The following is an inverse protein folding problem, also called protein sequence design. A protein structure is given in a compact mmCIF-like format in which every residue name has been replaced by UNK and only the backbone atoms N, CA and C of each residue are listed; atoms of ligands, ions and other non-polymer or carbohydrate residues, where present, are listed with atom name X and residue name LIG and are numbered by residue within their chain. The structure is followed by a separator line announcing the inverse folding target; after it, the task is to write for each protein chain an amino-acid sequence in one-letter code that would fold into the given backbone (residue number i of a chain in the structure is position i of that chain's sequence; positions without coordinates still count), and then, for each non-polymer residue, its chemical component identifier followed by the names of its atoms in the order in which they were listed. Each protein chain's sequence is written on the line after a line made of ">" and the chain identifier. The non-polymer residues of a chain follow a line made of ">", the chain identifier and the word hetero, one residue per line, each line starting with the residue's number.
data_IF_982044396651
#
_entry.id   IF_982044396651
#
_cell.length_a   1.000
_cell.length_b   1.000
_cell.length_c   1.000
_cell.angle_alpha   90.00
_cell.angle_beta   90.00
_cell.angle_gamma   90.00
#
_symmetry.space_group_name_H-M   'P 1'
#
loop_
_entity.id
_entity.type
_entity.pdbx_description
1 polymer ?
#
# COMPACT_ATOMS: atom_id res chain seq x y z
N UNK A 1 23.28 52.05 -8.53
CA UNK A 1 22.89 50.52 -9.07
C UNK A 1 24.36 49.38 -8.73
N UNK A 2 24.40 48.88 -7.81
CA UNK A 2 25.53 47.93 -7.64
C UNK A 2 25.40 46.89 -8.32
N UNK A 3 25.96 46.33 -9.11
CA UNK A 3 25.51 44.96 -9.91
C UNK A 3 26.71 43.68 -9.26
N UNK A 4 26.77 43.82 -8.20
CA UNK A 4 27.69 42.65 -7.56
C UNK A 4 26.82 41.52 -6.83
N UNK A 5 27.17 40.51 -7.41
CA UNK A 5 27.08 39.57 -7.06
C UNK A 5 28.01 39.55 -5.35
N UNK A 6 27.06 38.98 -4.79
CA UNK A 6 27.88 39.26 -2.83
C UNK A 6 28.59 37.52 -2.52
N UNK A 7 28.81 36.94 -4.26
CA UNK A 7 29.82 35.40 -3.57
C UNK A 7 28.91 34.70 -3.85
N UNK A 8 30.43 33.31 -4.45
CA UNK A 8 29.93 32.11 -4.90
C UNK A 8 28.78 31.46 -3.94
N UNK A 9 27.78 31.23 -4.69
CA UNK A 9 26.01 30.30 -4.10
C UNK A 9 25.20 31.89 -3.96
N UNK A 10 25.18 32.83 -3.92
CA UNK A 10 24.08 33.66 -3.67
C UNK A 10 23.31 34.11 -5.22
N UNK A 11 22.36 33.89 -5.18
CA UNK A 11 21.11 34.02 -6.04
C UNK A 11 20.00 35.16 -6.05
N UNK A 12 19.82 35.66 -7.27
CA UNK A 12 19.00 36.58 -7.53
C UNK A 12 17.53 36.06 -7.87
N UNK A 13 16.92 36.78 -6.72
CA UNK A 13 15.22 36.44 -7.16
C UNK A 13 14.85 37.32 -7.97
N UNK A 14 13.39 37.33 -7.80
CA UNK A 14 12.39 38.05 -8.48
C UNK A 14 12.18 39.79 -8.69
N UNK A 15 12.32 39.94 -6.52
CA UNK A 15 12.44 41.13 -6.30
C UNK A 15 13.55 42.06 -6.56
N UNK A 16 14.80 41.68 -7.50
CA UNK A 16 15.93 42.21 -7.85
C UNK A 16 16.73 42.29 -6.49
N UNK A 17 16.42 41.31 -5.69
CA UNK A 17 17.21 41.29 -4.66
C UNK A 17 18.60 40.18 -4.59
N UNK A 18 20.07 39.84 -3.92
CA UNK A 18 20.10 39.04 -3.44
C UNK A 18 20.13 38.35 -2.29
N UNK A 19 20.29 37.36 -2.17
CA UNK A 19 20.17 35.76 -1.14
C UNK A 19 20.88 34.87 -1.07
N UNK A 20 21.55 34.57 0.27
CA UNK A 20 22.66 33.91 0.34
C UNK A 20 21.82 32.22 0.42
N UNK A 21 23.24 31.47 -0.39
CA UNK A 21 22.88 30.33 -0.31
C UNK A 21 21.89 29.59 0.70
N UNK A 22 20.90 28.98 0.86
CA UNK A 22 20.27 28.57 2.50
C UNK A 22 21.23 27.32 2.60
N UNK A 23 21.94 27.75 3.89
CA UNK A 23 22.19 26.47 4.19
C UNK A 23 21.22 25.21 5.03
N UNK A 24 21.92 24.10 4.34
CA UNK A 24 20.41 22.90 4.31
C UNK A 24 20.24 23.04 5.87
N UNK A 25 19.12 22.63 6.39
CA UNK A 25 18.78 22.46 7.49
C UNK A 25 20.30 21.49 8.59
N UNK A 26 20.56 22.12 9.21
CA UNK A 26 21.76 21.05 9.94
C UNK A 26 20.55 19.84 10.60
N UNK A 27 21.49 18.38 10.33
CA UNK A 27 20.33 17.36 10.74
C UNK A 27 19.88 16.97 12.55
N UNK A 28 19.51 17.44 12.82
CA UNK A 28 18.54 17.51 13.90
C UNK A 28 19.63 16.06 14.72
N UNK A 29 20.37 16.87 16.48
CA UNK A 29 20.81 15.88 17.08
C UNK A 29 20.43 14.54 17.33
N UNK A 30 21.68 13.54 17.31
CA UNK A 30 21.12 11.94 17.57
C UNK A 30 20.11 12.31 19.30
N UNK A 31 18.76 11.45 19.40
CA UNK A 31 17.78 11.53 20.18
C UNK A 31 16.86 12.54 20.36
N UNK A 32 16.62 13.57 19.06
CA UNK A 32 15.41 14.00 18.96
C UNK A 32 14.53 13.76 18.10
N UNK A 33 13.52 12.83 18.34
CA UNK A 33 12.52 12.64 17.65
C UNK A 33 11.03 14.00 17.84
N UNK A 34 10.87 14.24 16.80
CA UNK A 34 9.61 15.47 16.95
C UNK A 34 8.44 14.54 15.77
N UNK A 35 7.47 14.66 17.11
CA UNK A 35 5.81 14.01 16.39
C UNK A 35 5.60 14.36 15.30
N UNK A 36 6.22 14.37 14.22
CA UNK A 36 6.23 14.75 12.92
C UNK A 36 7.46 13.30 12.41
N UNK A 37 8.30 13.21 13.20
CA UNK A 37 9.59 11.95 12.60
C UNK A 37 8.42 11.00 13.19
N UNK A 38 7.78 11.01 13.83
CA UNK A 38 7.32 9.93 14.44
C UNK A 38 5.80 9.25 13.13
N UNK A 39 4.90 10.12 12.67
CA UNK A 39 4.65 10.07 11.70
C UNK A 39 5.34 9.48 10.44
N UNK A 40 6.61 10.22 10.18
CA UNK A 40 7.32 9.42 9.14
C UNK A 40 7.73 8.45 9.48
N UNK A 41 8.45 7.62 10.09
CA UNK A 41 8.82 6.56 10.45
C UNK A 41 7.78 5.76 9.83
N UNK A 42 5.92 5.97 10.64
CA UNK A 42 5.07 4.62 10.00
C UNK A 42 4.94 5.12 8.24
N UNK A 43 5.36 6.44 7.84
CA UNK A 43 5.48 6.49 6.10
C UNK A 43 6.49 5.79 5.99
N UNK A 44 7.49 5.44 6.06
CA UNK A 44 8.96 5.33 4.85
C UNK A 44 9.03 3.97 5.14
N UNK A 45 8.04 3.10 4.71
CA UNK A 45 8.53 1.76 4.64
C UNK A 45 9.08 1.90 3.10
N UNK A 46 10.57 1.81 2.77
CA UNK A 46 10.65 1.94 1.38
C UNK A 46 9.77 0.94 0.64
N UNK A 47 9.47 0.96 -0.61
CA UNK A 47 8.60 0.01 -1.42
C UNK A 47 10.10 -0.87 -1.88
N UNK A 48 10.13 -2.35 -1.17
CA UNK A 48 11.57 -3.32 -1.78
C UNK A 48 11.02 -3.48 -2.73
N UNK A 49 9.98 -4.08 -3.50
CA UNK A 49 9.30 -4.01 -4.96
C UNK A 49 9.25 -5.81 -4.59
N UNK A 50 9.49 -6.48 -3.65
CA UNK A 50 9.45 -8.11 -3.25
C UNK A 50 7.67 -8.23 -4.04
N UNK A 51 7.86 -9.62 -5.08
CA UNK A 51 6.50 -9.67 -5.76
C UNK A 51 6.12 -10.54 -4.40
N UNK A 52 4.50 -10.08 -4.49
CA UNK A 52 3.47 -11.07 -3.88
C UNK A 52 3.43 -12.71 -4.52
N UNK A 53 3.16 -13.47 -4.12
CA UNK A 53 2.90 -14.40 -4.14
C UNK A 53 1.39 -15.10 -4.77
N UNK A 54 1.11 -15.30 -6.41
CA UNK A 54 0.24 -15.66 -6.98
C UNK A 54 -0.68 -17.08 -6.48
N UNK A 55 -1.76 -16.94 -6.01
CA UNK A 55 -2.48 -18.66 -5.62
C UNK A 55 -3.47 -18.70 -6.11
N UNK A 56 -4.60 -19.71 -6.71
CA UNK A 56 -4.86 -20.05 -6.86
C UNK A 56 -6.04 -19.95 -6.58
N UNK A 57 -7.57 -18.96 -6.91
CA UNK A 57 -8.46 -18.20 -6.09
C UNK A 57 -9.88 -19.01 -5.62
N UNK A 58 -10.04 -20.05 -6.38
CA UNK A 58 -10.62 -21.51 -6.00
C UNK A 58 -9.96 -22.35 -4.74
N UNK A 59 -8.80 -22.06 -4.31
CA UNK A 59 -8.18 -23.02 -3.33
C UNK A 59 -8.29 -22.26 -2.12
N UNK A 60 -7.79 -20.87 -2.13
CA UNK A 60 -7.79 -20.09 -1.10
C UNK A 60 -9.35 -20.14 -0.75
N UNK A 61 -10.33 -20.14 -1.90
CA UNK A 61 -11.56 -20.08 -1.03
C UNK A 61 -12.36 -21.55 -0.69
N UNK A 62 -11.83 -22.54 -0.85
CA UNK A 62 -11.79 -24.30 -0.63
C UNK A 62 -11.05 -23.98 0.77
N UNK A 63 -9.72 -23.58 0.87
CA UNK A 63 -8.99 -24.04 2.23
C UNK A 63 -9.66 -23.19 3.04
N UNK A 64 -10.31 -21.47 3.09
CA UNK A 64 -10.72 -20.74 4.17
C UNK A 64 -12.09 -21.84 4.45
N UNK A 65 -13.02 -22.27 3.53
CA UNK A 65 -14.08 -23.36 4.02
C UNK A 65 -13.62 -24.39 5.42
N UNK A 66 -12.48 -25.02 4.23
CA UNK A 66 -12.50 -26.59 5.35
C UNK A 66 -11.53 -25.82 6.53
N UNK A 67 -10.77 -24.94 6.94
CA UNK A 67 -10.03 -24.64 8.12
C UNK A 67 -10.88 -23.58 8.52
N UNK A 68 -12.19 -23.34 8.64
CA UNK A 68 -13.31 -22.79 9.34
C UNK A 68 -13.45 -21.33 9.50
N UNK A 69 -12.22 -20.35 8.08
CA UNK A 69 -12.03 -19.32 8.50
C UNK A 69 -10.78 -19.40 8.47
N UNK A 70 -9.37 -20.04 9.57
CA UNK A 70 -8.26 -19.67 9.69
C UNK A 70 -7.22 -19.62 8.98
N UNK A 71 -7.61 -20.19 7.50
CA UNK A 71 -6.49 -19.89 6.42
C UNK A 71 -6.92 -18.19 5.58
N UNK A 72 -8.38 -18.20 5.66
CA UNK A 72 -8.83 -16.58 4.82
C UNK A 72 -8.32 -15.43 5.91
N UNK A 73 -8.24 -15.89 7.05
CA UNK A 73 -7.30 -15.14 8.17
C UNK A 73 -6.13 -14.99 7.90
N UNK A 74 -5.47 -15.53 7.41
CA UNK A 74 -3.53 -15.82 6.58
C UNK A 74 -3.77 -15.42 5.33
N UNK A 75 -4.72 -15.52 4.59
CA UNK A 75 -4.80 -14.95 3.18
C UNK A 75 -4.72 -13.66 3.39
N UNK A 76 -5.66 -12.91 4.04
CA UNK A 76 -6.17 -11.50 4.51
C UNK A 76 -4.53 -11.23 4.79
N UNK A 77 -4.02 -11.76 5.84
CA UNK A 77 -2.72 -11.28 6.20
C UNK A 77 -1.81 -10.68 5.56
N UNK A 78 -1.46 -12.10 4.55
CA UNK A 78 -0.46 -12.43 3.72
C UNK A 78 -0.68 -11.64 2.09
N UNK A 79 -1.87 -11.27 1.99
CA UNK A 79 -2.04 -10.16 0.61
C UNK A 79 -1.88 -9.23 1.34
N UNK A 80 -2.33 -8.33 2.26
CA UNK A 80 -2.29 -6.89 2.83
C UNK A 80 -0.47 -6.55 2.94
N UNK A 81 0.65 -7.84 3.56
CA UNK A 81 1.38 -7.87 3.81
C UNK A 81 2.37 -7.63 2.37
N UNK A 82 2.30 -8.62 1.48
CA UNK A 82 2.61 -8.55 -0.25
C UNK A 82 2.21 -7.02 -0.31
N UNK A 83 1.26 -6.80 -0.37
CA UNK A 83 1.22 -5.65 -1.41
C UNK A 83 2.22 -4.37 -0.52
N UNK A 84 2.22 -4.36 1.13
CA UNK A 84 2.65 -3.07 1.65
C UNK A 84 4.03 -3.31 1.74
N UNK A 85 4.99 -4.79 1.22
CA UNK A 85 6.33 -4.95 1.11
C UNK A 85 6.47 -4.50 -0.44
N UNK A 86 5.45 -4.18 -1.21
CA UNK A 86 5.92 -4.09 -2.55
C UNK A 86 5.93 -2.40 -2.88
N UNK A 87 4.79 -2.11 -2.57
CA UNK A 87 4.47 -0.54 -2.36
C UNK A 87 4.83 0.22 -1.36
N UNK A 88 5.56 -0.54 -0.74
CA UNK A 88 6.19 0.44 0.95
C UNK A 88 4.64 1.47 1.32
N UNK A 89 3.66 0.81 1.04
CA UNK A 89 2.11 1.78 1.17
C UNK A 89 0.76 0.73 1.71
N UNK A 90 0.22 1.09 2.12
CA UNK A 90 -0.97 0.30 2.66
C UNK A 90 -1.41 -0.14 4.06
N UNK A 91 -2.08 -0.72 4.83
CA UNK A 91 -2.15 -0.98 6.18
C UNK A 91 -1.11 -1.98 6.61
N UNK A 92 -0.51 -2.93 5.31
CA UNK A 92 0.37 -3.99 6.68
C UNK A 92 -0.37 -5.35 6.97
N UNK A 93 0.00 -6.09 6.52
CA UNK A 93 -0.02 -7.73 7.29
C UNK A 93 -1.12 -7.81 8.52
N UNK A 94 -0.23 -7.07 9.41
CA UNK A 94 -0.68 -6.98 10.76
C UNK A 94 -1.82 -6.42 11.27
N UNK A 95 -1.88 -4.88 10.65
CA UNK A 95 -3.44 -4.19 10.81
C UNK A 95 -4.44 -4.97 9.72
N UNK A 96 -4.23 -5.37 8.85
CA UNK A 96 -5.03 -6.00 7.91
C UNK A 96 -5.59 -7.38 8.46
N UNK A 97 -4.92 -8.10 9.83
CA UNK A 97 -5.16 -9.14 10.02
C UNK A 97 -6.30 -9.16 11.99
N UNK A 98 -5.77 -8.04 11.97
CA UNK A 98 -6.37 -7.28 13.30
C UNK A 98 -7.65 -6.99 12.71
N UNK A 99 -7.86 -6.24 11.43
CA UNK A 99 -9.37 -5.88 11.11
C UNK A 99 -9.84 -7.13 10.58
N UNK A 100 -9.69 -7.89 9.87
CA UNK A 100 -10.26 -9.48 9.37
C UNK A 100 -10.42 -9.81 11.01
N UNK A 101 -9.61 -9.99 11.91
CA UNK A 101 -10.57 -10.85 13.24
C UNK A 101 -11.55 -9.93 14.17
N UNK A 102 -11.04 -8.75 14.55
CA UNK A 102 -12.07 -7.78 15.02
C UNK A 102 -13.15 -7.02 14.15
N UNK A 103 -12.83 -6.84 13.24
CA UNK A 103 -13.93 -5.65 12.24
C UNK A 103 -13.95 -6.54 10.73
N UNK A 104 -14.09 -7.48 10.30
CA UNK A 104 -14.25 -8.44 9.28
C UNK A 104 -15.06 -7.39 8.47
N UNK A 105 -15.88 -7.08 8.51
CA UNK A 105 -17.04 -6.08 7.85
C UNK A 105 -16.39 -5.22 7.22
N UNK A 106 -15.16 -4.62 7.82
CA UNK A 106 -14.87 -3.61 7.19
C UNK A 106 -13.54 -4.31 6.52
N UNK A 107 -12.77 -5.26 6.67
CA UNK A 107 -11.93 -5.48 5.76
C UNK A 107 -12.77 -5.92 4.23
N UNK A 108 -13.74 -6.51 4.14
CA UNK A 108 -14.77 -6.87 2.78
C UNK A 108 -14.85 -5.57 2.21
N UNK A 109 -14.73 -4.74 2.01
CA UNK A 109 -14.37 -3.08 1.40
C UNK A 109 -12.83 -2.86 1.44
N UNK A 110 -12.09 -3.21 2.73
CA UNK A 110 -10.86 -2.59 2.67
C UNK A 110 -9.96 -3.08 2.15
N UNK A 111 -10.03 -4.43 1.93
CA UNK A 111 -8.98 -5.65 1.08
C UNK A 111 -9.31 -5.25 -0.43
N UNK A 112 -10.08 -5.07 -1.37
CA UNK A 112 -10.39 -4.89 -2.65
C UNK A 112 -10.48 -3.44 -2.94
N UNK A 113 -10.04 -2.22 -1.61
CA UNK A 113 -10.19 -0.87 -2.50
C UNK A 113 -8.35 -1.01 -2.00
N UNK A 114 -7.75 -1.25 -1.26
CA UNK A 114 -5.78 -1.72 -1.48
C UNK A 114 -5.28 -2.28 -2.74
N UNK A 115 -6.51 -3.29 -2.84
CA UNK A 115 -5.46 -4.10 -4.13
C UNK A 115 -5.87 -3.16 -5.27
N UNK A 116 -6.85 -2.19 -5.61
CA UNK A 116 -7.45 -1.30 -6.41
C UNK A 116 -6.17 0.24 -6.24
N UNK A 117 -5.99 0.29 -4.92
CA UNK A 117 -4.82 1.77 -4.81
C UNK A 117 -3.47 1.10 -5.59
N UNK A 118 -3.47 -0.20 -5.48
CA UNK A 118 -2.31 -0.58 -6.03
C UNK A 118 -1.96 -0.74 -7.50
N UNK A 119 -3.38 -0.94 -8.08
CA UNK A 119 -2.95 -0.87 -9.64
C UNK A 119 -3.17 0.87 -9.93
N UNK A 120 -4.02 1.61 -9.35
CA UNK A 120 -3.94 3.12 -9.46
C UNK A 120 -2.84 4.27 -9.19
N UNK A 121 -1.68 3.25 -8.46
CA UNK A 121 -0.15 4.11 -8.19
C UNK A 121 0.89 3.83 -9.39
N UNK A 122 0.71 2.91 -9.93
CA UNK A 122 1.26 2.60 -11.33
C UNK A 122 0.30 3.33 -12.64
N UNK A 123 -0.54 3.88 -12.46
CA UNK A 123 -0.97 4.67 -13.40
C UNK A 123 -1.66 4.31 -14.16
N UNK A 124 -2.43 2.40 -14.08
CA UNK A 124 -3.71 1.95 -13.99
C UNK A 124 -4.78 2.17 -13.37
N UNK A 125 -6.28 1.64 -14.21
CA UNK A 125 -7.54 1.99 -14.03
C UNK A 125 -7.36 1.13 -12.15
N UNK A 126 -8.65 1.50 -11.73
CA UNK A 126 -8.83 0.53 -10.58
C UNK A 126 -10.02 -0.83 -10.91
N UNK A 127 -9.32 -1.77 -10.95
CA UNK A 127 -9.77 -3.16 -11.64
C UNK A 127 -11.14 -4.09 -10.81
N UNK A 128 -10.71 -3.63 -9.48
CA UNK A 128 -11.74 -3.60 -7.88
C UNK A 128 -11.36 -2.33 -7.51
N UNK A 129 -12.47 -2.00 -6.20
CA UNK A 129 -12.50 -1.03 -5.62
C UNK A 129 -13.69 -1.91 -4.58
N UNK A 130 -13.50 -0.66 -3.15
CA UNK A 130 -14.48 -0.74 -1.92
C UNK A 130 -15.68 -1.74 -2.41
N UNK A 131 -16.32 -1.33 -3.60
CA UNK A 131 -17.86 -1.84 -4.16
C UNK A 131 -17.83 -2.82 -4.46
N UNK A 132 -16.35 -4.24 -4.76
CA UNK A 132 -16.62 -4.95 -4.88
C UNK A 132 -16.88 -5.84 -3.69
N UNK A 133 -16.85 -5.17 -2.43
CA UNK A 133 -16.82 -6.05 -1.65
C UNK A 133 -18.72 -5.84 -1.20
N UNK A 134 -19.44 -5.35 -1.71
CA UNK A 134 -21.20 -5.28 -1.74
C UNK A 134 -21.45 -7.16 -2.63
N UNK A 135 -20.23 -8.22 -3.23
CA UNK A 135 -20.64 -8.98 -3.20
C UNK A 135 -20.84 -10.34 -2.23
N UNK A 136 -20.80 -9.58 -0.81
CA UNK A 136 -20.69 -10.28 0.21
C UNK A 136 -22.15 -10.65 0.44
N UNK A 137 -23.12 -9.82 0.12
CA UNK A 137 -24.54 -9.91 0.31
C UNK A 137 -25.04 -10.58 -0.36
N UNK A 138 -24.69 -11.23 -1.55
CA UNK A 138 -25.34 -12.46 -1.89
C UNK A 138 -25.05 -13.58 -1.09
N UNK A 139 -26.14 -14.21 -0.85
CA UNK A 139 -26.58 -15.18 -0.20
C UNK A 139 -25.54 -16.29 -1.05
N UNK A 140 -25.13 -17.84 -0.03
CA UNK A 140 -23.77 -18.76 -0.62
C UNK A 140 -22.92 -18.42 -1.60
N UNK A 141 -23.22 -17.66 -2.35
CA UNK A 141 -22.12 -17.42 -3.74
C UNK A 141 -21.21 -16.19 -3.09
N UNK A 142 -21.90 -15.27 -2.92
CA UNK A 142 -21.18 -13.89 -2.66
C UNK A 142 -20.01 -13.68 -2.14
N UNK A 143 -19.64 -14.45 -1.20
CA UNK A 143 -18.55 -14.46 -0.09
C UNK A 143 -17.38 -15.46 -1.31
N UNK A 144 -17.82 -16.37 -1.64
CA UNK A 144 -16.84 -16.78 -2.65
C UNK A 144 -16.73 -16.12 -4.23
N UNK A 145 -17.56 -15.33 -4.65
CA UNK A 145 -16.92 -14.47 -5.63
C UNK A 145 -16.56 -13.25 -5.20
N UNK A 146 -16.29 -12.84 -3.86
CA UNK A 146 -15.61 -11.63 -3.27
C UNK A 146 -13.98 -12.32 -3.86
N UNK A 147 -13.57 -13.56 -2.80
CA UNK A 147 -12.18 -13.92 -3.05
C UNK A 147 -11.86 -13.95 -3.75
N UNK A 148 -12.63 -14.87 -4.83
CA UNK A 148 -12.24 -15.02 -6.75
C UNK A 148 -11.49 -13.89 -7.27
N UNK A 149 -12.72 -12.91 -7.15
CA UNK A 149 -11.96 -11.19 -7.39
C UNK A 149 -10.91 -10.74 -6.92
N UNK A 150 -10.97 -10.56 -5.64
CA UNK A 150 -9.67 -9.82 -5.30
C UNK A 150 -8.52 -10.98 -5.78
N UNK A 151 -8.47 -12.02 -5.32
CA UNK A 151 -7.23 -12.73 -5.69
C UNK A 151 -6.35 -12.79 -6.91
N UNK A 152 -8.25 -12.99 -7.83
CA UNK A 152 -7.45 -13.20 -8.95
C UNK A 152 -7.21 -11.60 -9.88
N UNK A 153 -7.33 -10.42 -9.10
CA UNK A 153 -6.44 -9.02 -9.21
C UNK A 153 -5.61 -9.12 -9.05
N UNK A 154 -4.76 -9.75 -7.23
CA UNK A 154 -4.04 -9.93 -7.06
C UNK A 154 -3.10 -10.70 -7.50
N UNK A 155 -3.24 -11.61 -7.90
CA UNK A 155 -2.62 -12.80 -9.53
C UNK A 155 -2.11 -11.71 -11.03
N UNK A 156 -2.65 -11.37 -11.07
CA UNK A 156 -3.13 -10.72 -12.37
C UNK A 156 -1.60 -9.62 -12.51
N UNK A 157 -1.76 -9.00 -11.37
CA UNK A 157 -0.78 -7.99 -10.44
C UNK A 157 0.55 -8.69 -10.82
N UNK A 158 0.62 -9.42 -9.65
CA UNK A 158 2.02 -9.85 -9.39
C UNK A 158 2.69 -10.78 -10.99
N UNK A 159 1.72 -11.62 -11.42
CA UNK A 159 2.51 -11.69 -12.76
C UNK A 159 2.71 -11.24 -13.58
N UNK A 160 2.13 -9.85 -13.97
CA UNK A 160 2.62 -9.11 -14.88
C UNK A 160 3.95 -8.17 -14.09
N UNK A 161 4.32 -8.36 -13.09
CA UNK A 161 5.23 -7.86 -12.08
C UNK A 161 6.72 -8.72 -12.41
N UNK A 162 5.93 -10.41 -13.43
CA UNK A 162 7.43 -10.98 -13.09
C UNK A 162 7.16 -12.05 -12.22
N UNK A 163 5.91 -12.45 -11.15
CA UNK A 163 5.75 -13.43 -10.46
C UNK A 163 5.66 -14.47 -11.53
N UNK A 164 6.09 -15.67 -11.12
CA UNK A 164 5.61 -17.42 -12.00
C UNK A 164 4.08 -17.78 -11.96
N UNK A 165 3.42 -17.23 -13.06
CA UNK A 165 2.21 -17.63 -13.13
C UNK A 165 2.17 -19.42 -13.04
N UNK A 166 0.68 -19.52 -12.58
CA UNK A 166 0.09 -20.48 -11.42
C UNK A 166 -0.95 -21.40 -12.34
#
# INVERSE_FOLDING_TARGET
>A
MSDVSQGQGWWLASDGKWYPPQQAPLPPPPGQSTPGDMVQQFRTVQPTGVLGKPRRPWVVAILTVITLGIYGLYWQYASFQEMNDYSGQGIGGVVGLLLAFFLSIVNIFLLPAEIGNLYFREGKGRPVSAVTGFWIFLPLVGWFVWVVKCQRRLNEFWVAHGATAI
#
